data_IF_307834008723
#
_entry.id   IF_307834008723
#
_cell.length_a   1.000
_cell.length_b   1.000
_cell.length_c   1.000
_cell.angle_alpha   90.00
_cell.angle_beta   90.00
_cell.angle_gamma   90.00
#
_symmetry.space_group_name_H-M   'P 1'
#
loop_
_entity.id
_entity.type
_entity.pdbx_description
1 polymer ?
#
# COMPACT_ATOMS: atom_id res chain seq x y z
N UNK A 1 27.51 5.80 0.78
CA UNK A 1 27.46 4.59 2.05
C UNK A 1 26.48 4.59 2.88
N UNK A 2 26.26 5.97 3.46
CA UNK A 2 25.03 5.94 4.18
C UNK A 2 24.15 5.71 4.28
N UNK A 3 23.42 6.56 3.11
CA UNK A 3 22.23 5.70 2.84
C UNK A 3 22.11 4.29 2.35
N UNK A 4 22.69 2.80 2.34
CA UNK A 4 22.79 1.91 1.61
C UNK A 4 22.65 1.42 3.03
N UNK A 5 23.84 1.75 4.24
CA UNK A 5 23.54 1.22 5.48
C UNK A 5 22.24 1.44 6.15
N UNK A 6 22.05 2.52 5.81
CA UNK A 6 20.41 3.00 6.54
C UNK A 6 19.59 2.29 6.05
N UNK A 7 19.52 2.14 4.68
CA UNK A 7 18.29 0.99 4.22
C UNK A 7 18.73 -0.42 4.97
N UNK A 8 19.79 -0.45 4.81
CA UNK A 8 19.89 -2.02 5.12
C UNK A 8 19.33 -2.26 6.82
N UNK A 9 19.88 -1.34 7.43
CA UNK A 9 19.25 -1.00 8.80
C UNK A 9 17.96 -1.22 9.01
N UNK A 10 17.41 -0.35 8.58
CA UNK A 10 15.85 -0.50 8.15
C UNK A 10 15.17 -1.87 7.64
N UNK A 11 15.85 -2.36 6.70
CA UNK A 11 15.44 -3.64 5.87
C UNK A 11 15.30 -4.57 7.01
N UNK A 12 16.49 -4.67 7.98
CA UNK A 12 16.85 -5.46 8.63
C UNK A 12 15.65 -5.78 10.10
N UNK A 13 15.21 -4.48 10.29
CA UNK A 13 14.21 -3.80 11.25
C UNK A 13 12.89 -4.19 11.06
N UNK A 14 12.84 -4.17 9.37
CA UNK A 14 11.05 -4.97 9.15
C UNK A 14 11.12 -6.56 8.99
N UNK A 15 12.15 -7.05 8.69
CA UNK A 15 12.27 -8.31 8.55
C UNK A 15 12.34 -8.89 9.99
N UNK A 16 12.49 -8.17 10.65
CA UNK A 16 12.85 -8.06 12.39
C UNK A 16 10.79 -8.45 12.59
N UNK A 17 11.17 -7.23 12.27
CA UNK A 17 9.45 -7.15 12.88
C UNK A 17 8.13 -7.54 12.18
N UNK A 18 8.67 -8.09 10.99
CA UNK A 18 7.54 -9.11 9.99
C UNK A 18 7.70 -10.66 10.76
N UNK A 19 8.65 -11.40 10.94
CA UNK A 19 8.88 -12.06 11.87
C UNK A 19 7.93 -12.74 13.15
N UNK A 20 8.24 -11.35 13.99
CA UNK A 20 7.72 -11.06 15.09
C UNK A 20 5.77 -11.08 14.69
N UNK A 21 5.21 -10.62 13.77
CA UNK A 21 4.07 -10.17 13.48
C UNK A 21 3.20 -11.83 12.63
N UNK A 22 4.29 -12.63 12.58
CA UNK A 22 2.95 -13.67 12.03
C UNK A 22 2.38 -14.67 12.61
N UNK A 23 1.63 -13.85 13.73
CA UNK A 23 0.53 -14.95 14.34
C UNK A 23 -0.93 -14.64 13.36
N UNK A 24 -1.35 -15.50 13.41
CA UNK A 24 -2.50 -15.80 12.29
C UNK A 24 -3.32 -15.22 12.76
N UNK A 25 -4.11 -14.41 11.51
CA UNK A 25 -5.66 -13.67 12.15
C UNK A 25 -6.49 -14.09 10.53
N UNK A 26 -7.87 -13.89 11.27
CA UNK A 26 -8.64 -14.26 10.53
C UNK A 26 -9.04 -13.07 9.62
N UNK A 27 -8.87 -13.65 8.40
CA UNK A 27 -9.09 -12.06 7.39
C UNK A 27 -10.37 -12.63 6.48
N UNK A 28 -11.65 -11.56 6.67
CA UNK A 28 -12.62 -11.78 5.72
C UNK A 28 -12.85 -10.84 4.59
N UNK A 29 -12.54 -11.90 3.78
CA UNK A 29 -13.13 -10.59 2.05
C UNK A 29 -14.17 -10.61 1.88
N UNK A 30 -14.49 -9.27 1.21
CA UNK A 30 -16.07 -8.93 1.08
C UNK A 30 -16.70 -10.42 -0.04
N UNK A 31 -15.65 -11.09 -0.93
CA UNK A 31 -16.13 -12.18 -1.37
C UNK A 31 -15.51 -13.54 -0.69
N UNK A 32 -15.91 -14.30 -0.14
CA UNK A 32 -15.20 -15.84 -0.51
C UNK A 32 -15.43 -16.51 1.07
N UNK A 33 -14.53 -17.33 1.33
CA UNK A 33 -14.33 -18.00 2.66
C UNK A 33 -13.39 -17.01 3.50
N UNK A 34 -13.37 -17.23 4.57
CA UNK A 34 -12.44 -16.24 5.35
C UNK A 34 -10.89 -17.52 5.35
N UNK A 35 -9.91 -16.58 5.40
CA UNK A 35 -8.83 -16.99 5.17
C UNK A 35 -8.18 -16.49 6.08
N UNK A 36 -7.04 -17.48 7.02
CA UNK A 36 -5.78 -17.43 7.86
C UNK A 36 -4.93 -16.67 7.29
N UNK A 37 -4.52 -15.65 7.30
CA UNK A 37 -2.92 -14.95 7.09
C UNK A 37 -2.28 -14.56 8.10
N UNK A 38 -0.92 -14.33 8.46
CA UNK A 38 -0.47 -13.83 9.34
C UNK A 38 -0.35 -12.11 8.89
N UNK A 39 -0.87 -12.01 10.37
CA UNK A 39 -0.92 -9.98 10.81
C UNK A 39 -0.23 -9.48 9.64
N UNK A 40 1.08 -9.26 9.35
CA UNK A 40 1.46 -8.12 8.39
C UNK A 40 1.03 -8.55 6.96
N UNK A 41 0.06 -9.93 6.50
CA UNK A 41 -0.17 -9.79 5.11
C UNK A 41 -1.00 -8.76 4.98
N UNK A 42 -2.41 -8.83 6.09
CA UNK A 42 -2.90 -8.33 6.09
C UNK A 42 -2.91 -6.46 6.21
N UNK A 43 -1.88 -6.20 7.06
CA UNK A 43 -1.00 -4.79 6.98
C UNK A 43 -0.76 -4.48 5.91
N UNK A 44 0.09 -5.07 5.13
CA UNK A 44 0.83 -4.49 3.95
C UNK A 44 -0.32 -4.77 3.11
N UNK A 45 -1.41 -5.21 2.67
CA UNK A 45 -2.51 -5.43 1.59
C UNK A 45 -3.09 -4.11 1.76
N UNK A 46 -2.99 -3.93 3.19
CA UNK A 46 -4.04 -2.71 3.67
C UNK A 46 -2.93 -1.25 3.33
N UNK A 47 -1.72 -1.57 3.29
CA UNK A 47 -0.96 -0.13 3.18
C UNK A 47 -0.92 0.17 1.17
N UNK A 48 -0.54 -1.07 1.02
CA UNK A 48 -0.24 -1.15 -0.66
C UNK A 48 -2.02 -1.04 -1.35
N UNK A 49 -2.81 -1.05 -1.05
CA UNK A 49 -4.31 -0.62 -1.23
C UNK A 49 -4.69 0.29 -0.68
N UNK A 50 -4.24 0.91 0.14
CA UNK A 50 -4.70 2.83 0.41
C UNK A 50 -3.48 3.65 -0.43
N UNK A 51 -2.02 3.28 -0.97
CA UNK A 51 -1.24 3.44 -1.79
C UNK A 51 -1.99 3.56 -3.12
N UNK A 52 -2.24 2.56 -3.25
CA UNK A 52 -3.16 2.62 -5.17
C UNK A 52 -3.78 3.22 -5.10
N UNK A 53 -4.87 3.21 -4.39
CA UNK A 53 -6.12 4.01 -4.58
C UNK A 53 -5.89 5.95 -4.22
N UNK A 54 -4.89 5.84 -3.26
CA UNK A 54 -4.02 7.56 -3.14
C UNK A 54 -3.82 7.92 -4.77
N UNK A 55 -2.84 7.00 -5.81
CA UNK A 55 -1.91 7.25 -6.47
C UNK A 55 -3.26 7.13 -7.63
N UNK A 56 -4.06 6.78 -7.65
CA UNK A 56 -5.14 6.49 -8.56
C UNK A 56 -5.99 7.83 -8.52
N UNK A 57 -6.44 8.00 -7.61
CA UNK A 57 -7.22 9.74 -7.04
C UNK A 57 -6.45 10.34 -7.66
N UNK A 58 -4.73 10.66 -7.65
CA UNK A 58 -4.13 11.73 -7.74
C UNK A 58 -4.04 11.86 -9.28
N UNK A 59 -4.09 10.65 -10.21
CA UNK A 59 -3.92 10.95 -11.29
C UNK A 59 -5.28 11.18 -12.28
N UNK A 60 -6.75 10.35 -11.50
CA UNK A 60 -7.70 11.03 -12.37
C UNK A 60 -7.83 12.47 -11.81
N UNK A 61 -7.53 13.15 -11.31
CA UNK A 61 -7.69 14.53 -10.57
C UNK A 61 -6.73 15.41 -11.56
N UNK A 62 -5.46 14.53 -11.84
CA UNK A 62 -4.85 15.29 -12.96
C UNK A 62 -5.33 15.47 -14.27
N UNK A 63 -5.85 14.13 -14.39
CA UNK A 63 -6.29 14.00 -15.79
C UNK A 63 -7.50 14.52 -16.20
N UNK A 64 -8.89 14.92 -14.98
CA UNK A 64 -10.14 15.69 -14.77
C UNK A 64 -9.73 17.18 -15.09
N UNK A 65 -8.56 17.62 -14.23
CA UNK A 65 -8.27 18.94 -14.66
C UNK A 65 -7.53 19.49 -15.86
N UNK A 66 -6.67 18.63 -16.68
CA UNK A 66 -6.37 18.46 -17.88
C UNK A 66 -7.60 18.96 -18.99
N UNK A 67 -8.70 18.10 -18.69
CA UNK A 67 -9.59 18.33 -19.41
C UNK A 67 -10.92 19.16 -19.40
N UNK A 68 -10.90 19.74 -17.95
CA UNK A 68 -11.42 21.57 -17.89
C UNK A 68 -10.67 22.62 -18.30
N UNK A 69 -9.48 22.72 -18.69
CA UNK A 69 -8.73 23.87 -19.08
C UNK A 69 -9.00 23.51 -20.75
N UNK A 70 -8.91 22.57 -21.61
CA UNK A 70 -9.53 22.18 -22.97
C UNK A 70 -10.62 22.95 -23.25
N UNK A 71 -11.58 22.95 -22.18
CA UNK A 71 -12.98 22.75 -22.98
C UNK A 71 -13.37 24.60 -22.07
N UNK A 72 -12.01 25.00 -21.94
CA UNK A 72 -12.19 26.74 -21.23
C UNK A 72 -11.87 27.45 -22.55
N UNK A 73 -11.08 26.96 -23.58
CA UNK A 73 -10.64 27.63 -24.52
C UNK A 73 -11.43 27.75 -25.85
N UNK A 74 -12.71 26.96 -25.51
CA UNK A 74 -14.09 27.20 -27.11
C UNK A 74 -14.15 27.93 -26.88
#
# INVERSE_FOLDING_TARGET
MGKLIVSLILAILLLIFSTQNLHPVWVRFIVGPALQLPVIVALAGAFIGGYALATFSQILKGAKKNNKDIDLED
#
